data_IF_302483760801
#
_entry.id   IF_302483760801
#
_cell.length_a   1.000
_cell.length_b   1.000
_cell.length_c   1.000
_cell.angle_alpha   90.00
_cell.angle_beta   90.00
_cell.angle_gamma   90.00
#
_symmetry.space_group_name_H-M   'P 1'
#
loop_
_entity.id
_entity.type
_entity.pdbx_description
1 polymer ?
#
# COMPACT_ATOMS: atom_id res chain seq x y z
N UNK A 1 29.18 -30.51 24.29
CA UNK A 1 28.68 -29.15 24.58
C UNK A 1 29.21 -28.10 24.94
N UNK A 2 30.07 -28.34 25.89
CA UNK A 2 30.82 -27.28 26.48
C UNK A 2 31.75 -26.40 25.42
N UNK A 3 32.01 -25.84 24.37
CA UNK A 3 32.49 -25.15 23.49
C UNK A 3 31.75 -23.94 22.78
N UNK A 4 30.24 -24.56 22.79
CA UNK A 4 29.35 -23.36 22.35
C UNK A 4 29.05 -22.40 23.55
N UNK A 5 29.31 -22.79 24.59
CA UNK A 5 29.08 -21.75 25.66
C UNK A 5 30.15 -20.34 25.95
N UNK A 6 31.43 -20.86 25.27
CA UNK A 6 32.29 -19.97 25.46
C UNK A 6 32.30 -18.81 24.08
N UNK A 7 31.51 -18.89 23.12
CA UNK A 7 31.02 -18.28 22.15
C UNK A 7 30.08 -17.03 22.14
N UNK A 8 29.28 -17.82 22.89
CA UNK A 8 27.92 -17.53 22.50
C UNK A 8 27.94 -16.21 24.37
N UNK A 9 28.34 -16.14 24.83
CA UNK A 9 28.41 -15.67 25.69
C UNK A 9 29.19 -13.74 25.43
N UNK A 10 30.39 -13.97 24.56
CA UNK A 10 31.14 -12.42 24.06
C UNK A 10 30.07 -11.84 22.86
N UNK A 11 29.00 -12.54 22.22
CA UNK A 11 28.57 -12.82 21.39
C UNK A 11 27.14 -11.41 21.71
N UNK A 12 26.19 -12.18 22.95
CA UNK A 12 25.55 -11.31 23.40
C UNK A 12 25.61 -10.51 24.09
N UNK A 13 26.92 -10.44 24.44
CA UNK A 13 27.83 -9.16 25.00
C UNK A 13 27.70 -7.81 24.04
N UNK A 14 28.20 -8.23 23.15
CA UNK A 14 28.47 -7.34 22.08
C UNK A 14 27.15 -6.71 21.77
N UNK A 15 25.55 -7.70 21.38
CA UNK A 15 24.88 -7.10 20.89
C UNK A 15 23.83 -6.38 22.03
N UNK A 16 24.19 -6.41 23.50
CA UNK A 16 23.39 -5.60 24.53
C UNK A 16 24.26 -4.21 24.85
N UNK A 17 25.66 -4.48 24.04
CA UNK A 17 26.63 -2.78 24.17
C UNK A 17 26.27 -2.19 22.29
N UNK A 18 25.57 -2.96 21.43
CA UNK A 18 24.99 -1.94 19.86
C UNK A 18 23.66 -1.84 20.07
N UNK A 19 22.82 -2.18 21.25
CA UNK A 19 21.49 -2.16 20.86
C UNK A 19 20.87 -0.22 21.81
N UNK A 20 22.05 -0.17 23.00
CA UNK A 20 21.42 1.49 23.11
C UNK A 20 22.15 2.57 22.35
N UNK A 21 23.15 2.17 21.31
CA UNK A 21 23.55 3.05 20.44
C UNK A 21 22.43 3.32 18.89
N UNK A 22 21.74 2.11 18.70
CA UNK A 22 20.65 2.68 17.84
C UNK A 22 19.68 3.56 18.51
N UNK A 23 19.61 3.06 19.66
CA UNK A 23 18.58 4.04 20.06
C UNK A 23 19.17 5.74 20.80
N UNK A 24 20.07 5.89 20.80
CA UNK A 24 21.00 7.14 21.02
C UNK A 24 20.68 7.69 19.69
N UNK A 25 20.61 7.19 18.25
CA UNK A 25 20.62 8.10 17.02
C UNK A 25 19.39 8.43 16.67
N UNK A 26 18.18 8.24 17.46
CA UNK A 26 16.91 8.87 17.39
C UNK A 26 16.66 9.95 18.13
N UNK A 27 17.59 11.00 17.32
CA UNK A 27 16.99 12.46 17.39
C UNK A 27 15.54 12.49 17.64
N UNK A 28 15.49 13.70 18.80
CA UNK A 28 13.98 14.06 18.68
C UNK A 28 13.48 15.13 17.84
N UNK A 29 13.28 14.38 16.46
CA UNK A 29 12.20 15.37 15.68
C UNK A 29 11.29 15.15 16.23
N UNK A 30 10.48 16.77 16.00
CA UNK A 30 8.93 17.07 16.89
C UNK A 30 7.98 16.45 15.46
N UNK A 31 7.90 15.54 16.43
CA UNK A 31 6.59 14.32 15.40
C UNK A 31 5.40 14.41 15.27
N UNK A 32 4.84 15.38 16.33
CA UNK A 32 3.47 15.51 16.45
C UNK A 32 2.88 16.20 15.18
N UNK A 33 3.62 17.26 14.28
CA UNK A 33 3.48 18.05 13.19
C UNK A 33 3.59 17.13 11.96
N UNK A 34 4.20 16.17 11.96
CA UNK A 34 5.03 15.06 10.70
C UNK A 34 3.44 13.98 11.18
N UNK A 35 3.61 14.22 12.34
CA UNK A 35 1.95 13.02 12.60
C UNK A 35 1.02 13.99 11.79
N UNK A 36 0.10 14.38 11.66
CA UNK A 36 -0.53 15.59 11.64
C UNK A 36 -0.80 15.81 10.25
N UNK A 37 0.36 16.17 9.61
CA UNK A 37 0.32 16.27 8.09
C UNK A 37 0.45 14.77 7.20
N UNK A 38 0.78 13.54 7.80
CA UNK A 38 0.57 12.06 7.32
C UNK A 38 -0.28 11.80 7.25
N UNK A 39 -0.74 12.17 8.73
CA UNK A 39 -2.85 11.25 8.85
C UNK A 39 -3.38 11.81 7.78
N UNK A 40 -3.08 13.68 7.66
CA UNK A 40 -4.57 14.39 6.66
C UNK A 40 -4.13 13.17 5.52
N UNK A 41 -2.91 13.60 4.87
CA UNK A 41 -2.73 12.66 3.59
C UNK A 41 -2.86 11.51 3.55
N UNK A 42 -2.95 10.75 4.22
CA UNK A 42 -3.20 9.03 3.87
C UNK A 42 -5.05 9.03 4.17
N UNK A 43 -5.02 9.90 5.30
CA UNK A 43 -6.92 9.85 5.45
C UNK A 43 -7.54 10.10 3.95
N UNK A 44 -7.17 11.61 3.21
CA UNK A 44 -7.30 12.08 2.08
C UNK A 44 -7.83 11.21 1.17
N UNK A 45 -6.20 10.53 0.83
CA UNK A 45 -5.67 9.03 0.09
C UNK A 45 -7.01 8.03 0.02
N UNK A 46 -6.96 7.04 1.39
CA UNK A 46 -8.18 6.69 1.91
C UNK A 46 -9.58 6.64 1.45
N UNK A 47 -10.20 7.78 1.85
CA UNK A 47 -11.70 8.10 2.14
C UNK A 47 -11.79 8.93 0.63
N UNK A 48 -11.34 9.33 -0.03
CA UNK A 48 -11.39 10.18 -1.34
C UNK A 48 -10.53 9.66 -2.74
N UNK A 49 -9.45 9.73 -2.83
CA UNK A 49 -8.66 9.26 -3.66
C UNK A 49 -8.95 7.95 -4.60
N UNK A 50 -8.97 6.62 -3.37
CA UNK A 50 -9.26 5.20 -3.80
C UNK A 50 -10.62 4.99 -4.64
N UNK A 51 -11.61 5.03 -3.30
CA UNK A 51 -12.51 5.28 -3.36
C UNK A 51 -13.53 5.97 -5.07
N UNK A 52 -13.00 7.22 -5.19
CA UNK A 52 -13.31 7.72 -6.41
C UNK A 52 -12.31 6.74 -7.52
N UNK A 53 -11.25 6.92 -7.93
CA UNK A 53 -11.14 5.96 -9.00
C UNK A 53 -11.18 4.25 -8.99
N UNK A 54 -11.38 3.75 -8.15
CA UNK A 54 -12.49 2.80 -8.34
C UNK A 54 -14.23 2.82 -8.96
N UNK A 55 -14.75 3.58 -8.43
CA UNK A 55 -15.81 4.35 -9.22
C UNK A 55 -15.60 4.72 -10.47
N UNK A 56 -14.65 5.50 -10.82
CA UNK A 56 -14.27 5.84 -12.48
C UNK A 56 -14.21 4.30 -12.99
N UNK A 57 -13.40 3.38 -12.30
CA UNK A 57 -13.13 2.21 -12.75
C UNK A 57 -14.37 1.25 -13.21
N UNK A 58 -15.14 2.02 -12.31
CA UNK A 58 -16.33 0.88 -12.30
C UNK A 58 -17.49 1.44 -13.56
N UNK A 59 -17.11 2.52 -13.48
CA UNK A 59 -18.23 3.31 -14.61
C UNK A 59 -17.75 2.94 -16.05
N UNK A 60 -16.45 3.22 -16.15
CA UNK A 60 -15.43 2.89 -17.45
C UNK A 60 -16.11 1.12 -18.17
N UNK A 61 -15.80 0.38 -16.73
CA UNK A 61 -16.21 -0.88 -17.01
C UNK A 61 -18.06 -0.83 -17.34
N UNK A 62 -18.53 -0.62 -16.82
CA UNK A 62 -20.57 -0.79 -16.74
C UNK A 62 -20.42 -0.02 -18.41
N UNK A 63 -19.75 1.48 -18.86
CA UNK A 63 -20.14 1.67 -20.22
C UNK A 63 -19.63 0.94 -21.14
N UNK A 64 -18.46 0.35 -20.92
CA UNK A 64 -17.81 -0.87 -22.06
C UNK A 64 -18.82 -2.20 -22.23
N UNK A 65 -19.46 -2.91 -20.83
CA UNK A 65 -20.72 -3.52 -21.07
C UNK A 65 -21.01 -3.17 -21.78
N UNK A 66 -22.35 -2.13 -21.43
CA UNK A 66 -23.12 -1.79 -22.07
C UNK A 66 -22.66 -1.59 -23.37
N UNK A 67 -22.36 -0.60 -24.30
CA UNK A 67 -21.72 -0.69 -25.37
C UNK A 67 -21.18 -1.81 -25.99
N UNK A 68 -20.84 -2.91 -25.78
CA UNK A 68 -20.36 -4.05 -26.35
C UNK A 68 -21.65 -5.08 -26.09
N UNK A 69 -22.76 -5.22 -25.00
CA UNK A 69 -23.78 -5.87 -25.08
C UNK A 69 -25.50 -5.32 -25.39
N UNK A 70 -25.43 -3.71 -25.38
CA UNK A 70 -26.64 -3.27 -26.09
C UNK A 70 -26.46 -2.77 -27.94
N UNK A 71 -25.18 -2.03 -27.79
CA UNK A 71 -24.92 -1.62 -29.06
C UNK A 71 -24.16 -2.54 -29.60
N UNK A 72 -23.43 -2.93 -29.41
CA UNK A 72 -22.53 -4.65 -30.42
C UNK A 72 -23.86 -5.60 -30.29
N UNK A 73 -25.05 -5.52 -30.36
CA UNK A 73 -26.23 -6.27 -30.87
C UNK A 73 -26.57 -5.56 -32.19
N UNK A 74 -25.99 -4.51 -32.63
CA UNK A 74 -26.73 -3.89 -33.65
C UNK A 74 -25.49 -3.68 -34.62
N UNK A 75 -24.41 -3.86 -34.04
CA UNK A 75 -22.62 -3.61 -35.31
C UNK A 75 -21.53 -4.14 -34.69
N UNK A 76 -21.07 -4.86 -35.44
CA UNK A 76 -20.06 -5.37 -34.84
C UNK A 76 -18.70 -4.88 -34.49
N UNK A 77 -18.69 -3.10 -34.79
CA UNK A 77 -17.76 -2.57 -34.34
C UNK A 77 -17.77 -1.96 -33.26
N UNK A 78 -19.04 -1.79 -32.88
CA UNK A 78 -19.44 -1.16 -31.58
C UNK A 78 -18.87 -2.52 -30.44
N UNK A 79 -19.21 -3.76 -31.08
CA UNK A 79 -18.59 -4.96 -30.09
C UNK A 79 -17.60 -5.25 -29.69
N UNK A 80 -16.58 -4.37 -30.95
CA UNK A 80 -14.90 -4.68 -30.53
C UNK A 80 -14.48 -3.10 -30.05
N UNK A 81 -14.82 -1.92 -29.95
CA UNK A 81 -15.25 -1.19 -29.08
C UNK A 81 -15.45 -1.32 -27.16
N UNK A 82 -16.87 -1.67 -27.70
CA UNK A 82 -17.19 -2.52 -26.16
C UNK A 82 -16.39 -3.55 -25.45
N UNK A 83 -15.62 -4.35 -25.98
CA UNK A 83 -14.71 -5.23 -25.59
C UNK A 83 -13.19 -4.57 -24.79
N UNK A 84 -13.14 -3.89 -25.75
CA UNK A 84 -11.76 -2.82 -25.38
C UNK A 84 -11.71 -1.92 -24.41
N UNK A 85 -12.98 -1.26 -23.88
CA UNK A 85 -13.27 -0.56 -22.77
C UNK A 85 -13.79 -1.14 -21.47
N UNK A 86 -14.50 -2.69 -21.64
CA UNK A 86 -14.26 -3.89 -20.23
C UNK A 86 -12.76 -4.09 -20.02
N UNK A 87 -11.81 -4.22 -21.36
CA UNK A 87 -11.02 -4.63 -20.77
C UNK A 87 -9.77 -3.49 -20.31
N UNK A 88 -9.94 -2.33 -20.39
CA UNK A 88 -9.13 -1.16 -20.38
C UNK A 88 -9.74 -1.17 -18.58
N UNK A 89 -11.04 -0.89 -18.19
CA UNK A 89 -11.68 -1.43 -17.00
C UNK A 89 -11.39 -2.13 -15.75
N UNK A 90 -11.21 -3.98 -16.41
CA UNK A 90 -10.49 -4.44 -15.51
C UNK A 90 -8.85 -4.06 -15.22
N UNK A 91 -8.02 -3.79 -16.37
CA UNK A 91 -6.77 -2.85 -16.58
C UNK A 91 -6.59 -2.38 -15.12
N UNK A 92 -7.87 -1.38 -15.41
CA UNK A 92 -7.68 0.08 -14.28
C UNK A 92 -7.83 -0.60 -12.82
N UNK A 93 -8.63 -1.69 -12.64
CA UNK A 93 -9.09 -2.04 -11.29
C UNK A 93 -7.63 -3.14 -10.66
N UNK A 94 -6.78 -3.95 -11.85
CA UNK A 94 -5.98 -4.33 -11.27
C UNK A 94 -4.50 -3.52 -11.22
N UNK A 95 -4.92 -2.42 -11.90
CA UNK A 95 -3.37 -1.43 -11.20
C UNK A 95 -3.50 -0.74 -9.77
N UNK A 96 -4.65 -0.31 -9.44
CA UNK A 96 -5.37 0.21 -8.57
C UNK A 96 -5.03 -0.78 -7.56
N UNK A 97 -5.34 -1.58 -7.82
CA UNK A 97 -5.67 -2.63 -6.36
C UNK A 97 -3.98 -3.04 -6.24
N UNK A 98 -3.08 -3.31 -7.41
CA UNK A 98 -1.52 -4.08 -7.14
C UNK A 98 -0.91 -2.77 -6.20
N UNK A 99 -0.96 -1.67 -6.81
CA UNK A 99 -0.48 -0.32 -6.18
C UNK A 99 -0.67 -0.79 -4.87
N UNK A 100 -1.79 -0.57 -4.16
CA UNK A 100 -2.30 -0.77 -2.59
C UNK A 100 -2.09 -2.24 -2.69
N UNK A 101 -1.66 -3.24 -2.84
CA UNK A 101 -1.46 -4.47 -1.84
C UNK A 101 0.32 -4.27 -2.08
N UNK A 102 0.96 -3.53 -2.86
CA UNK A 102 2.74 -3.18 -2.70
C UNK A 102 2.72 -2.56 -1.89
N UNK A 103 1.83 -1.56 -1.93
CA UNK A 103 1.82 -0.64 -0.19
C UNK A 103 1.85 -1.11 1.04
N UNK A 104 0.79 -1.78 1.11
CA UNK A 104 0.57 -3.04 2.32
C UNK A 104 2.00 -3.89 2.45
N UNK A 105 2.19 -4.60 1.70
CA UNK A 105 3.07 -5.22 2.20
C UNK A 105 4.46 -4.85 2.50
N UNK A 106 4.51 -3.49 1.40
CA UNK A 106 5.99 -2.37 2.13
C UNK A 106 6.18 -2.19 3.62
N UNK A 107 4.70 -1.23 3.95
CA UNK A 107 4.17 -0.66 4.98
C UNK A 107 4.05 -1.78 6.21
N UNK A 108 3.74 -2.87 6.27
CA UNK A 108 4.19 -4.07 6.90
C UNK A 108 5.22 -4.69 6.96
N UNK A 109 5.93 -4.93 6.12
CA UNK A 109 7.45 -5.34 6.40
C UNK A 109 8.92 -4.63 6.46
N UNK A 110 8.50 -3.57 5.81
CA UNK A 110 9.85 -2.44 6.08
C UNK A 110 9.64 -1.82 7.17
N UNK A 111 8.02 -1.28 7.28
CA UNK A 111 7.67 -0.46 8.57
C UNK A 111 7.57 -1.11 9.80
N UNK A 112 8.69 -1.99 11.19
CA UNK A 112 7.66 -2.90 11.34
C UNK A 112 7.13 -1.92 12.97
N UNK A 113 5.74 -1.85 13.40
CA UNK A 113 4.81 -1.53 14.24
C UNK A 113 5.67 -1.70 15.76
N UNK A 114 6.80 -1.18 16.20
CA UNK A 114 7.09 -0.92 17.81
C UNK A 114 6.54 0.16 18.33
N UNK A 115 6.12 -0.19 19.70
CA UNK A 115 5.15 0.16 20.36
C UNK A 115 5.51 1.70 20.92
N UNK A 116 6.69 2.79 20.46
CA UNK A 116 7.14 4.16 20.37
C UNK A 116 7.47 4.28 18.80
N UNK A 117 7.43 3.67 17.68
CA UNK A 117 7.63 4.35 16.76
C UNK A 117 6.32 4.81 16.35
N UNK A 118 6.74 6.17 15.51
CA UNK A 118 5.42 6.79 15.30
C UNK A 118 6.05 7.07 13.45
N UNK A 119 5.32 5.45 13.21
CA UNK A 119 4.87 5.37 12.08
C UNK A 119 3.61 5.78 11.15
N UNK A 120 3.23 6.67 10.10
CA UNK A 120 2.29 6.65 9.47
C UNK A 120 1.47 4.89 9.42
N UNK A 121 0.15 5.32 9.80
CA UNK A 121 -0.97 4.32 9.16
C UNK A 121 -0.59 3.86 7.72
N UNK A 122 -0.21 3.13 6.79
CA UNK A 122 -0.52 3.07 5.70
C UNK A 122 -2.09 3.06 5.40
N UNK A 123 -2.37 3.59 4.47
CA UNK A 123 -3.39 3.58 3.76
C UNK A 123 -4.50 2.43 3.44
N UNK A 124 -5.63 1.96 4.16
CA UNK A 124 -5.67 0.67 4.10
C UNK A 124 -7.65 0.91 3.65
N UNK A 125 -8.00 -0.48 2.75
CA UNK A 125 -9.00 -0.49 2.16
C UNK A 125 -10.09 -0.82 2.79
#
# INVERSE_FOLDING_TARGET
MKNLSRIAVPLALAVVFFAPLSSLAAGTVNQQWAQYYRDTIVWAVNSVLVPVLMAIAFIVFLWGVYKYFIQGAADEKNRTDGRQFVFWGIIGFVIISSIWGLVNIVGQTLIPSTASSIHPAYPTL
#
